data_IF_236707937475
#
_entry.id   IF_236707937475
#
_cell.length_a   1.000
_cell.length_b   1.000
_cell.length_c   1.000
_cell.angle_alpha   90.00
_cell.angle_beta   90.00
_cell.angle_gamma   90.00
#
_symmetry.space_group_name_H-M   'P 1'
#
loop_
_entity.id
_entity.type
_entity.pdbx_description
1 polymer ?
#
# COMPACT_ATOMS: atom_id res chain seq x y z
N UNK A 1 -23.71 12.83 10.84
CA UNK A 1 -23.88 11.74 11.96
C UNK A 1 -22.50 11.51 12.54
N UNK A 2 -21.45 12.35 13.12
CA UNK A 2 -19.93 12.00 13.19
C UNK A 2 -20.04 10.92 14.53
N UNK A 3 -19.70 10.04 14.03
CA UNK A 3 -18.98 9.13 14.57
C UNK A 3 -17.39 9.37 15.16
N UNK A 4 -17.45 9.61 16.01
CA UNK A 4 -16.26 10.16 17.04
C UNK A 4 -15.89 8.16 16.78
N UNK A 5 -14.37 8.28 16.17
CA UNK A 5 -13.58 6.62 16.35
C UNK A 5 -12.83 7.20 17.65
N UNK A 6 -13.64 6.42 18.93
CA UNK A 6 -12.93 6.44 19.94
C UNK A 6 -11.62 5.69 19.89
N UNK A 7 -10.38 6.15 19.68
CA UNK A 7 -9.29 5.15 19.79
C UNK A 7 -9.34 5.14 21.65
N UNK A 8 -9.23 4.28 21.37
CA UNK A 8 -9.65 3.37 22.52
C UNK A 8 -8.45 3.55 23.16
N UNK A 9 -8.32 3.50 24.93
CA UNK A 9 -7.04 3.55 25.48
C UNK A 9 -6.46 2.50 26.17
N UNK A 10 -5.45 2.56 24.64
CA UNK A 10 -4.30 1.19 24.41
C UNK A 10 -3.44 1.57 24.68
N UNK A 11 -2.98 2.96 24.67
CA UNK A 11 -1.82 3.92 24.50
C UNK A 11 -1.00 3.83 25.64
N UNK A 12 -1.35 4.00 27.73
CA UNK A 12 -0.64 3.67 28.49
C UNK A 12 0.09 1.88 28.33
N UNK A 13 -0.28 0.91 27.60
CA UNK A 13 0.02 -0.34 27.94
C UNK A 13 1.44 -0.34 26.72
N UNK A 14 1.26 0.64 25.56
CA UNK A 14 2.08 0.49 24.92
C UNK A 14 3.39 1.11 24.69
N UNK A 15 3.23 2.29 25.79
CA UNK A 15 4.12 2.99 26.53
C UNK A 15 5.43 2.54 27.16
N UNK A 16 4.73 1.30 28.57
CA UNK A 16 4.92 0.62 29.21
C UNK A 16 6.40 -0.19 28.32
N UNK A 17 5.64 -0.75 27.26
CA UNK A 17 6.59 -1.49 26.25
C UNK A 17 7.80 -0.84 25.70
N UNK A 18 7.49 0.23 25.19
CA UNK A 18 8.57 1.01 24.85
C UNK A 18 9.76 1.83 25.89
N UNK A 19 9.42 1.75 27.07
CA UNK A 19 9.82 2.23 28.15
C UNK A 19 11.19 1.48 29.14
N UNK A 20 10.97 -0.14 28.39
CA UNK A 20 11.60 -1.13 28.58
C UNK A 20 13.33 -0.58 28.81
N UNK A 21 14.57 -0.36 29.98
CA UNK A 21 15.63 -0.31 29.72
C UNK A 21 16.39 -0.62 28.13
N UNK A 22 17.27 0.63 27.93
CA UNK A 22 18.16 0.04 26.60
C UNK A 22 18.98 -1.19 27.17
N UNK A 23 19.09 -0.90 28.70
CA UNK A 23 20.23 -1.97 29.20
C UNK A 23 19.76 -3.68 28.56
N UNK A 24 18.68 -4.03 28.36
CA UNK A 24 18.62 -5.29 27.35
C UNK A 24 19.35 -5.35 25.44
N UNK A 25 18.89 -3.90 25.39
CA UNK A 25 19.82 -3.95 23.87
C UNK A 25 21.42 -3.86 24.02
N UNK A 26 21.97 -3.48 25.12
CA UNK A 26 22.93 -3.19 25.24
C UNK A 26 23.90 -4.42 25.83
N UNK A 27 23.14 -5.52 26.53
CA UNK A 27 23.80 -6.52 26.63
C UNK A 27 24.45 -7.22 25.22
N UNK A 28 24.43 -7.44 24.36
CA UNK A 28 24.51 -7.94 22.98
C UNK A 28 25.99 -7.52 22.47
N UNK A 29 26.89 -6.05 23.05
CA UNK A 29 27.65 -5.54 22.69
C UNK A 29 28.94 -5.74 23.24
N UNK A 30 29.09 -6.36 24.43
CA UNK A 30 29.65 -6.47 24.98
C UNK A 30 30.24 -8.17 25.30
N UNK A 31 30.43 -9.04 24.59
CA UNK A 31 30.93 -10.25 24.49
C UNK A 31 31.93 -10.77 23.47
N UNK A 32 32.99 -10.69 23.74
CA UNK A 32 34.19 -10.66 22.36
C UNK A 32 33.96 -11.97 21.93
N UNK A 33 34.41 -12.15 20.87
CA UNK A 33 35.02 -13.56 19.34
C UNK A 33 34.96 -14.30 20.49
N UNK A 34 33.95 -15.53 20.20
CA UNK A 34 34.37 -16.83 19.87
C UNK A 34 32.55 -17.26 19.20
N UNK A 35 32.80 -17.56 18.17
CA UNK A 35 31.45 -18.34 17.22
C UNK A 35 30.19 -18.15 17.61
N UNK A 36 29.63 -17.31 17.34
CA UNK A 36 28.31 -16.70 18.48
C UNK A 36 27.14 -17.27 17.31
N UNK A 37 26.47 -18.82 18.34
CA UNK A 37 25.44 -19.34 17.84
C UNK A 37 24.13 -18.31 17.42
N UNK A 38 23.61 -17.92 16.61
CA UNK A 38 22.37 -17.44 16.41
C UNK A 38 21.51 -17.64 16.90
N UNK A 39 21.36 -16.25 18.12
CA UNK A 39 20.09 -16.76 18.79
C UNK A 39 18.70 -16.25 17.79
N UNK A 40 18.27 -17.60 17.08
CA UNK A 40 17.26 -17.74 17.04
C UNK A 40 16.21 -17.08 16.78
N UNK A 41 15.82 -17.09 18.74
CA UNK A 41 14.48 -15.96 19.61
C UNK A 41 14.53 -15.64 19.14
N UNK A 42 15.95 -14.58 19.54
CA UNK A 42 16.09 -12.95 19.20
C UNK A 42 16.18 -12.36 17.98
N UNK A 43 16.67 -12.96 17.11
CA UNK A 43 16.60 -12.76 15.81
C UNK A 43 14.81 -12.69 15.27
N UNK A 44 14.18 -13.62 15.85
CA UNK A 44 12.60 -13.66 15.33
C UNK A 44 11.88 -12.75 15.62
N UNK A 45 12.09 -12.04 17.00
CA UNK A 45 11.46 -11.06 17.62
C UNK A 45 11.85 -9.92 17.79
N UNK A 46 13.10 -9.79 17.15
CA UNK A 46 13.89 -8.49 16.73
C UNK A 46 12.69 -8.24 15.38
N UNK A 47 13.00 -9.06 14.79
CA UNK A 47 12.22 -8.72 13.16
C UNK A 47 11.44 -8.62 13.25
N UNK A 48 10.11 -9.87 13.74
CA UNK A 48 8.65 -9.10 13.99
C UNK A 48 8.35 -7.57 14.92
N UNK A 49 9.31 -7.68 15.65
CA UNK A 49 9.21 -6.70 16.44
C UNK A 49 9.14 -5.02 15.49
N UNK A 50 10.58 -4.97 14.96
CA UNK A 50 10.94 -3.88 14.27
C UNK A 50 9.82 -4.08 12.63
N UNK A 51 9.62 -5.03 12.15
CA UNK A 51 8.23 -5.27 11.32
C UNK A 51 7.25 -4.64 11.86
N UNK A 52 6.90 -4.85 12.98
CA UNK A 52 5.63 -4.01 14.20
C UNK A 52 5.47 -2.70 14.01
N UNK A 53 6.61 -2.47 14.14
CA UNK A 53 6.66 -0.93 14.50
C UNK A 53 6.75 0.16 12.85
N UNK A 54 7.85 -0.86 12.03
CA UNK A 54 7.19 -0.03 10.44
C UNK A 54 5.89 -0.23 10.38
N UNK A 55 5.46 -1.17 9.91
CA UNK A 55 3.70 -1.31 9.77
C UNK A 55 2.81 -0.31 10.39
N UNK A 56 2.79 -0.23 12.07
CA UNK A 56 2.13 0.67 12.82
C UNK A 56 2.89 1.93 12.81
N UNK A 57 4.33 2.51 12.53
CA UNK A 57 4.15 3.66 11.69
C UNK A 57 3.69 3.93 10.36
N UNK A 58 3.89 3.07 9.83
CA UNK A 58 3.19 3.23 8.24
C UNK A 58 1.80 3.55 8.42
N UNK A 59 0.70 2.71 9.55
CA UNK A 59 -0.15 3.51 9.53
C UNK A 59 -0.92 4.70 9.94
N UNK A 60 -0.46 4.78 11.11
CA UNK A 60 0.07 5.71 11.64
C UNK A 60 0.13 7.29 10.86
N UNK A 61 1.32 7.36 10.27
CA UNK A 61 1.41 8.47 9.56
C UNK A 61 0.24 8.40 8.35
N UNK A 62 -0.38 8.12 7.89
CA UNK A 62 -1.37 7.28 6.93
C UNK A 62 -2.40 7.78 7.26
N UNK A 63 -2.71 7.58 8.81
CA UNK A 63 -4.48 8.31 9.64
C UNK A 63 -3.84 9.47 9.73
N UNK A 64 -3.10 10.08 10.56
CA UNK A 64 -2.65 11.55 10.40
C UNK A 64 -2.81 12.67 9.03
N UNK A 65 -2.26 11.46 7.84
CA UNK A 65 -2.24 12.46 6.32
C UNK A 65 -3.95 12.28 5.81
N UNK A 66 -4.43 11.38 6.35
CA UNK A 66 -6.16 11.66 6.03
C UNK A 66 -6.73 12.43 6.81
N UNK A 67 -6.46 12.35 7.97
CA UNK A 67 -7.61 13.84 8.67
C UNK A 67 -6.80 14.49 8.81
N UNK A 68 -5.59 14.96 8.00
CA UNK A 68 -5.29 16.29 7.67
C UNK A 68 -6.38 16.73 6.73
N UNK A 69 -6.20 16.10 5.57
CA UNK A 69 -6.98 16.12 4.49
C UNK A 69 -8.34 16.20 4.02
N UNK A 70 -8.78 15.75 5.36
CA UNK A 70 -10.09 16.06 5.35
C UNK A 70 -11.59 15.60 4.22
N UNK A 71 -12.56 15.36 4.74
CA UNK A 71 -13.87 15.45 3.48
C UNK A 71 -13.55 15.97 2.36
N UNK A 72 -12.21 16.53 2.27
CA UNK A 72 -12.27 17.14 0.97
C UNK A 72 -11.29 15.98 -0.78
N UNK A 73 -11.29 14.91 0.01
CA UNK A 73 -11.38 13.41 -0.59
C UNK A 73 -12.56 12.83 -1.80
N UNK A 74 -13.32 12.94 -1.00
CA UNK A 74 -14.75 12.45 -1.12
C UNK A 74 -14.98 13.36 -2.29
N UNK A 75 -15.28 15.05 -1.80
CA UNK A 75 -15.27 15.82 -2.87
C UNK A 75 -14.51 15.57 -4.43
N UNK A 76 -13.36 15.83 -4.28
CA UNK A 76 -12.19 15.83 -5.55
C UNK A 76 -12.73 14.32 -6.69
N UNK A 77 -13.40 13.22 -6.12
CA UNK A 77 -13.77 12.25 -6.59
C UNK A 77 -14.89 12.28 -7.36
N UNK A 78 -15.51 12.68 -6.51
CA UNK A 78 -16.87 12.81 -6.86
C UNK A 78 -16.73 14.16 -8.16
N UNK A 79 -16.08 15.32 -8.46
CA UNK A 79 -16.03 15.98 -9.59
C UNK A 79 -14.66 15.28 -10.60
N UNK A 80 -14.91 14.21 -10.72
CA UNK A 80 -14.47 13.41 -11.81
C UNK A 80 -15.08 13.84 -12.39
N UNK A 81 -14.48 14.48 -13.62
CA UNK A 81 -15.40 14.44 -15.14
C UNK A 81 -14.69 13.03 -15.99
N UNK A 82 -15.23 13.38 -17.35
CA UNK A 82 -15.06 11.65 -18.03
C UNK A 82 -13.00 12.27 -18.76
N UNK A 83 -12.32 12.89 -18.40
CA UNK A 83 -11.12 13.04 -18.62
C UNK A 83 -10.47 12.18 -18.06
N UNK A 84 -10.02 11.22 -18.78
CA UNK A 84 -9.08 10.15 -18.15
C UNK A 84 -7.95 10.70 -17.49
N UNK A 85 -7.16 11.75 -17.80
CA UNK A 85 -5.98 11.82 -17.46
C UNK A 85 -5.89 12.75 -16.11
N UNK A 86 -7.25 13.85 -15.81
CA UNK A 86 -7.74 14.18 -14.68
C UNK A 86 -7.75 13.19 -13.77
N UNK A 87 -8.90 11.99 -14.07
CA UNK A 87 -8.79 10.85 -13.25
C UNK A 87 -8.04 10.36 -12.63
N UNK A 88 -6.42 9.90 -13.66
CA UNK A 88 -4.99 9.64 -13.13
C UNK A 88 -4.44 10.51 -12.39
N UNK A 89 -4.49 11.78 -12.07
CA UNK A 89 -3.68 13.01 -11.64
C UNK A 89 -4.70 12.75 -10.10
N UNK A 90 -5.95 12.54 -10.08
CA UNK A 90 -6.70 12.26 -8.63
C UNK A 90 -6.52 11.28 -8.23
N UNK A 91 -6.51 10.48 -9.02
CA UNK A 91 -6.48 8.80 -8.35
C UNK A 91 -4.71 8.60 -7.56
N UNK A 92 -3.78 9.42 -8.40
CA UNK A 92 -2.56 9.40 -8.04
C UNK A 92 -2.70 10.31 -6.76
N UNK A 93 -2.74 11.76 -6.85
CA UNK A 93 -3.19 12.21 -5.80
C UNK A 93 -3.84 11.87 -4.17
N UNK A 94 -4.50 11.25 -4.41
CA UNK A 94 -5.76 10.65 -3.35
C UNK A 94 -4.85 9.51 -2.61
N UNK A 95 -4.38 8.53 -3.60
CA UNK A 95 -3.47 7.53 -3.28
C UNK A 95 -2.43 7.96 -2.48
N UNK A 96 -1.20 8.88 -3.03
CA UNK A 96 -1.08 9.81 -2.23
C UNK A 96 -0.58 10.66 -0.75
N UNK A 97 -2.31 10.95 -0.61
CA UNK A 97 -2.46 11.74 0.27
C UNK A 97 -3.03 9.85 1.10
N UNK A 98 -3.68 8.98 1.16
CA UNK A 98 -4.36 7.51 2.00
C UNK A 98 -2.74 6.52 1.97
N UNK A 99 -1.82 6.76 1.66
CA UNK A 99 -0.56 6.06 1.42
C UNK A 99 -1.15 4.24 1.05
N UNK A 100 -2.53 4.25 0.31
CA UNK A 100 -2.89 3.07 0.36
C UNK A 100 -3.83 2.95 -1.01
N UNK A 101 -3.53 2.64 -2.11
CA UNK A 101 -3.42 1.82 -3.18
C UNK A 101 -5.03 1.39 -3.47
N UNK A 102 -4.37 0.01 -2.44
CA UNK A 102 -6.05 -0.99 -1.82
C UNK A 102 -7.04 -0.01 -1.77
N UNK A 103 -6.77 0.95 -1.02
CA UNK A 103 -7.87 1.63 0.21
C UNK A 103 -9.00 2.56 -1.03
N UNK A 104 -7.74 3.29 -1.90
CA UNK A 104 -8.29 4.10 -2.51
C UNK A 104 -8.99 3.43 -4.00
N UNK A 105 -8.91 2.16 -4.38
CA UNK A 105 -9.72 0.79 -5.15
C UNK A 105 -11.18 0.62 -4.35
N UNK A 106 -10.83 0.24 -2.80
CA UNK A 106 -12.21 -0.15 -2.29
C UNK A 106 -12.91 1.20 -2.42
N UNK A 107 -12.58 1.97 -2.44
CA UNK A 107 -13.27 3.42 -2.34
C UNK A 107 -13.82 3.50 -3.77
N UNK A 108 -12.68 3.21 -4.97
CA UNK A 108 -13.87 3.93 -6.25
C UNK A 108 -14.30 2.61 -6.38
N UNK A 109 -14.61 1.30 -5.92
CA UNK A 109 -15.13 0.26 -6.37
C UNK A 109 -16.80 0.36 -5.39
N UNK A 110 -16.70 1.04 -4.40
CA UNK A 110 -17.88 1.13 -3.24
C UNK A 110 -18.35 2.72 -4.11
N UNK A 111 -18.01 3.28 -5.10
CA UNK A 111 -18.70 4.56 -5.46
C UNK A 111 -19.34 4.14 -6.59
N UNK A 112 -18.40 2.99 -7.79
CA UNK A 112 -18.84 2.54 -8.82
C UNK A 112 -19.96 1.83 -8.54
N UNK A 113 -20.17 0.88 -7.14
CA UNK A 113 -21.46 0.30 -7.16
C UNK A 113 -22.31 1.15 -6.37
N UNK A 114 -22.15 2.29 -6.25
CA UNK A 114 -23.38 3.67 -5.77
C UNK A 114 -23.89 4.15 -6.82
N UNK A 115 -23.19 4.32 -7.61
CA UNK A 115 -23.46 4.91 -8.99
C UNK A 115 -22.75 6.48 -9.22
N UNK A 116 -21.93 6.50 -7.83
CA UNK A 116 -21.71 8.13 -8.19
C UNK A 116 -20.68 7.79 -8.88
N UNK A 117 -19.87 7.18 -9.73
CA UNK A 117 -18.85 6.86 -10.40
C UNK A 117 -19.35 6.00 -11.35
N UNK A 118 -18.74 6.10 -13.25
CA UNK A 118 -18.89 5.21 -13.68
C UNK A 118 -17.80 3.95 -13.70
N UNK A 119 -18.05 3.06 -14.30
CA UNK A 119 -16.66 2.02 -14.36
C UNK A 119 -15.62 2.45 -15.16
N UNK A 120 -16.01 2.98 -16.50
CA UNK A 120 -14.99 3.95 -17.23
C UNK A 120 -14.43 5.18 -16.46
N UNK A 121 -15.09 5.73 -15.94
CA UNK A 121 -14.29 6.66 -15.24
C UNK A 121 -13.21 6.37 -14.01
N UNK A 122 -13.58 5.17 -13.58
CA UNK A 122 -12.41 4.34 -12.60
C UNK A 122 -11.32 4.13 -13.38
N UNK A 123 -11.38 4.19 -14.53
CA UNK A 123 -9.94 3.21 -14.98
C UNK A 123 -8.94 4.21 -14.72
N UNK A 124 -9.26 5.66 -15.10
CA UNK A 124 -7.83 6.85 -14.67
C UNK A 124 -7.30 6.39 -13.23
N UNK A 125 -8.82 6.39 -12.46
CA UNK A 125 -8.12 6.33 -10.85
C UNK A 125 -7.48 4.85 -10.65
N UNK A 126 -7.37 4.22 -11.12
CA UNK A 126 -6.84 2.93 -11.07
C UNK A 126 -5.09 2.89 -11.38
N UNK A 127 -5.36 3.24 -12.93
CA UNK A 127 -3.78 3.52 -12.88
C UNK A 127 -3.12 4.87 -12.26
N UNK A 128 -3.71 5.78 -12.08
CA UNK A 128 -3.50 6.63 -10.97
C UNK A 128 -2.76 6.16 -9.71
N UNK A 129 -3.77 5.29 -9.23
CA UNK A 129 -4.01 4.87 -7.57
C UNK A 129 -2.37 4.02 -7.57
N UNK A 130 -2.15 3.02 -8.66
CA UNK A 130 -0.39 2.79 -8.92
C UNK A 130 0.40 3.51 -8.61
N UNK A 131 0.56 4.90 -9.49
CA UNK A 131 1.45 6.42 -9.08
C UNK A 131 1.55 6.17 -7.70
N UNK A 132 1.15 6.89 -7.27
CA UNK A 132 0.35 7.63 -5.90
C UNK A 132 1.01 6.82 -4.95
N UNK A 133 0.86 5.17 -4.86
CA UNK A 133 1.25 4.45 -4.07
C UNK A 133 2.77 4.20 -4.34
N UNK A 134 3.40 4.39 -4.88
CA UNK A 134 4.90 4.58 -5.33
C UNK A 134 5.65 5.93 -4.31
N UNK A 135 4.98 6.93 -3.80
CA UNK A 135 5.31 8.11 -2.84
C UNK A 135 5.81 7.27 -1.81
N UNK A 136 5.03 6.49 -1.14
CA UNK A 136 5.47 5.18 -0.28
C UNK A 136 6.91 5.25 -0.23
N UNK A 137 7.24 4.42 -1.29
CA UNK A 137 8.71 3.64 -2.01
C UNK A 137 9.28 4.42 -1.83
N UNK A 138 9.26 6.07 -1.98
CA UNK A 138 10.23 7.46 -2.32
C UNK A 138 10.68 7.67 -0.98
N UNK A 139 9.57 7.80 0.36
CA UNK A 139 9.68 8.30 1.30
C UNK A 139 10.70 7.18 2.08
N UNK A 140 10.04 5.84 2.15
CA UNK A 140 10.47 4.89 2.61
C UNK A 140 12.67 4.94 2.15
N UNK A 141 12.75 4.98 1.17
CA UNK A 141 14.16 4.82 0.48
C UNK A 141 15.34 6.35 0.81
N UNK A 142 14.45 6.83 2.21
CA UNK A 142 15.63 8.11 2.26
C UNK A 142 16.13 7.53 3.47
N UNK A 143 17.47 8.07 3.63
CA UNK A 143 18.28 7.84 4.52
C UNK A 143 17.98 8.23 5.60
N UNK A 144 16.70 8.06 6.25
CA UNK A 144 16.72 9.01 7.82
C UNK A 144 16.58 8.45 8.89
N UNK A 145 17.03 6.83 9.11
CA UNK A 145 17.28 6.04 9.66
C UNK A 145 17.84 6.54 11.19
N UNK A 146 19.17 7.63 10.90
CA UNK A 146 19.81 8.06 11.90
C UNK A 146 19.08 9.50 12.71
N UNK A 147 17.74 9.63 12.11
CA UNK A 147 16.93 10.65 12.83
C UNK A 147 15.90 10.48 13.18
N UNK A 148 15.46 8.72 13.47
CA UNK A 148 14.54 8.37 13.40
C UNK A 148 13.64 8.31 15.19
N UNK A 149 14.95 8.51 15.99
CA UNK A 149 14.45 8.69 17.17
C UNK A 149 14.31 10.68 17.75
N UNK A 150 14.81 11.19 16.89
CA UNK A 150 14.24 12.85 17.17
C UNK A 150 13.03 12.61 16.71
N UNK A 151 12.71 12.04 15.60
CA UNK A 151 11.40 12.35 14.84
C UNK A 151 10.30 11.54 16.04
N UNK A 152 10.49 10.32 16.59
CA UNK A 152 9.51 9.98 17.68
C UNK A 152 9.50 10.88 19.04
N UNK A 153 10.88 11.51 18.98
CA UNK A 153 10.53 12.17 20.66
C UNK A 153 9.62 13.56 20.12
N UNK A 154 10.33 13.92 19.18
CA UNK A 154 9.18 15.16 18.20
C UNK A 154 7.68 15.13 18.54
N UNK A 155 7.50 14.16 17.79
CA UNK A 155 6.04 13.72 16.86
C UNK A 155 5.28 13.23 18.56
N UNK A 156 5.78 12.46 19.01
CA UNK A 156 5.68 11.98 20.63
C UNK A 156 5.10 13.67 21.42
N UNK A 157 5.68 14.34 21.06
CA UNK A 157 5.84 15.28 22.33
C UNK A 157 4.58 16.18 21.34
N UNK A 158 4.22 16.47 20.41
CA UNK A 158 3.15 17.20 19.61
C UNK A 158 2.06 16.73 19.86
N UNK A 159 1.98 15.61 19.83
CA UNK A 159 0.62 14.31 20.02
C UNK A 159 0.23 14.15 21.52
N UNK A 160 1.46 14.31 22.19
CA UNK A 160 0.77 14.13 23.59
C UNK A 160 0.49 15.32 24.39
N UNK A 161 1.17 16.65 23.98
CA UNK A 161 1.02 17.82 24.78
C UNK A 161 0.27 18.95 23.85
N UNK A 162 0.05 18.75 22.97
CA UNK A 162 -1.07 20.23 21.81
C UNK A 162 -2.29 19.77 21.87
N UNK A 163 -2.62 20.98 22.54
CA UNK A 163 -3.84 21.21 22.25
C UNK A 163 -4.73 21.45 21.77
N UNK A 164 -4.17 21.84 20.13
CA UNK A 164 -4.43 22.07 19.31
C UNK A 164 -4.84 20.68 18.04
N UNK A 165 -5.99 20.01 17.47
CA UNK A 165 -6.03 18.56 17.12
C UNK A 165 -5.47 18.46 15.62
N UNK A 166 -5.64 20.18 14.99
CA UNK A 166 -4.40 20.15 14.25
C UNK A 166 -2.83 19.54 14.34
N UNK A 167 -2.21 20.23 15.15
CA UNK A 167 -0.98 19.97 15.75
C UNK A 167 -0.45 18.58 15.76
N UNK A 168 -1.80 18.30 16.98
CA UNK A 168 -1.81 16.84 17.03
C UNK A 168 -1.67 15.38 15.81
N UNK A 169 -2.89 16.11 15.14
CA UNK A 169 -2.32 15.04 13.77
C UNK A 169 -0.95 14.91 13.45
N UNK A 170 -0.49 16.56 13.06
CA UNK A 170 0.54 16.52 12.52
C UNK A 170 2.15 15.67 13.59
N UNK A 171 1.44 15.70 14.89
CA UNK A 171 2.53 15.23 15.76
C UNK A 171 2.18 13.36 15.55
N UNK A 172 1.50 13.22 15.03
CA UNK A 172 1.12 11.15 14.46
C UNK A 172 1.67 11.35 13.47
N UNK A 173 1.33 11.96 12.66
CA UNK A 173 2.42 11.85 10.84
C UNK A 173 4.10 11.95 11.39
N UNK A 174 4.48 13.00 12.21
CA UNK A 174 5.52 12.97 12.34
C UNK A 174 6.14 11.39 13.48
N UNK A 175 5.63 11.14 14.01
CA UNK A 175 5.23 10.12 15.40
C UNK A 175 5.75 8.82 14.52
N UNK A 176 4.78 8.73 13.33
CA UNK A 176 4.62 7.40 12.80
C UNK A 176 5.98 7.34 11.68
N UNK A 177 6.16 8.68 11.05
CA UNK A 177 7.60 8.75 10.14
C UNK A 177 8.51 7.86 11.13
N UNK A 178 8.97 8.76 11.88
CA UNK A 178 10.01 8.41 13.35
C UNK A 178 9.81 6.60 13.57
N UNK A 179 8.97 5.91 13.59
CA UNK A 179 8.45 4.72 14.12
C UNK A 179 8.73 3.70 13.30
N UNK A 180 8.15 3.95 11.61
CA UNK A 180 8.36 3.34 10.35
C UNK A 180 10.13 3.01 10.24
N UNK A 181 10.96 4.44 10.53
CA UNK A 181 12.18 3.92 10.02
C UNK A 181 13.15 3.86 11.68
N UNK A 182 12.60 3.82 12.46
CA UNK A 182 13.27 2.64 13.88
C UNK A 182 13.08 1.81 13.42
N UNK A 183 11.99 0.74 13.22
CA UNK A 183 11.26 -0.45 12.48
C UNK A 183 12.66 -0.89 11.58
N UNK A 184 12.69 -0.07 10.58
CA UNK A 184 13.89 -0.48 9.65
C UNK A 184 14.81 -0.81 9.82
N UNK A 185 15.48 0.07 10.73
CA UNK A 185 16.88 0.03 11.16
C UNK A 185 16.85 -1.28 12.15
N UNK A 186 15.78 -1.33 13.01
CA UNK A 186 15.76 -2.83 13.60
C UNK A 186 15.68 -3.82 12.90
N UNK A 187 14.60 -4.00 11.76
CA UNK A 187 14.98 -4.94 10.80
C UNK A 187 16.27 -5.33 9.88
N UNK A 188 17.26 -4.46 9.33
CA UNK A 188 18.18 -4.06 8.83
C UNK A 188 19.28 -4.82 9.88
N UNK A 189 19.44 -4.20 10.92
CA UNK A 189 20.45 -4.45 11.90
C UNK A 189 20.09 -5.80 12.35
N UNK A 190 19.11 -6.50 12.81
CA UNK A 190 18.83 -7.98 12.66
C UNK A 190 19.24 -9.14 12.03
N UNK A 191 19.32 -8.39 10.43
CA UNK A 191 18.97 -9.40 9.35
C UNK A 191 20.90 -9.58 8.96
N UNK A 192 21.84 -8.23 9.84
CA UNK A 192 22.96 -8.65 9.07
C UNK A 192 24.18 -10.09 9.87
N UNK A 193 23.20 -10.81 10.65
CA UNK A 193 23.88 -11.93 10.79
C UNK A 193 24.04 -13.42 9.57
N UNK A 194 22.59 -12.75 9.13
CA UNK A 194 21.88 -13.96 7.82
C UNK A 194 22.68 -13.28 6.61
N UNK A 195 23.49 -12.55 6.26
CA UNK A 195 24.35 -12.04 5.50
C UNK A 195 25.60 -13.26 5.14
N UNK A 196 26.02 -13.68 5.80
CA UNK A 196 27.13 -14.51 6.18
C UNK A 196 26.50 -16.03 5.81
N UNK A 197 25.00 -16.57 6.09
CA UNK A 197 24.64 -17.91 5.56
C UNK A 197 24.60 -18.02 4.24
N UNK A 198 24.80 -19.03 4.06
CA UNK A 198 24.75 -19.58 1.94
C UNK A 198 23.62 -19.69 1.73
N UNK A 199 22.40 -20.48 3.12
CA UNK A 199 21.64 -21.17 2.75
C UNK A 199 20.23 -19.40 2.19
N UNK A 200 20.30 -18.65 3.01
CA UNK A 200 19.76 -17.51 3.25
C UNK A 200 20.25 -16.88 1.66
N UNK A 201 21.46 -16.36 1.63
CA UNK A 201 21.94 -16.02 0.48
C UNK A 201 21.34 -16.70 -0.78
N UNK A 202 21.26 -17.89 -0.79
CA UNK A 202 20.83 -18.39 -2.17
C UNK A 202 19.45 -18.65 -2.11
N UNK A 203 18.42 -18.42 -1.20
CA UNK A 203 17.09 -18.45 -1.33
C UNK A 203 16.94 -16.84 -1.90
N UNK A 204 17.94 -15.53 -1.32
CA UNK A 204 17.48 -14.67 -1.64
C UNK A 204 18.19 -14.20 -3.42
N UNK A 205 18.77 -14.75 -3.67
CA UNK A 205 19.45 -14.75 -5.11
C UNK A 205 18.48 -15.61 -5.86
N UNK A 206 17.91 -16.23 -5.76
CA UNK A 206 16.50 -17.63 -6.40
C UNK A 206 15.94 -16.17 -7.07
N UNK A 207 15.59 -14.91 -6.21
CA UNK A 207 14.42 -14.17 -6.45
C UNK A 207 14.94 -12.71 -7.90
N UNK A 208 16.53 -13.23 -8.20
CA UNK A 208 16.69 -12.77 -9.00
C UNK A 208 16.17 -13.48 -10.70
N UNK A 209 15.06 -14.46 -10.77
CA UNK A 209 14.88 -15.05 -11.50
C UNK A 209 13.49 -14.38 -11.49
N UNK A 210 13.24 -13.43 -12.56
CA UNK A 210 12.06 -13.04 -12.24
C UNK A 210 10.82 -13.53 -12.43
N UNK A 211 10.12 -14.72 -12.53
CA UNK A 211 9.20 -15.32 -11.91
C UNK A 211 8.93 -15.77 -10.52
N UNK A 212 10.18 -16.09 -10.26
CA UNK A 212 10.35 -17.04 -8.88
C UNK A 212 9.99 -15.06 -8.04
N UNK A 213 10.76 -14.62 -8.14
CA UNK A 213 10.92 -12.95 -7.41
C UNK A 213 9.56 -12.49 -7.69
N UNK A 214 8.44 -12.38 -9.06
CA UNK A 214 7.51 -12.06 -8.78
C UNK A 214 6.50 -12.89 -8.04
N UNK A 215 6.62 -14.14 -7.96
CA UNK A 215 5.85 -14.95 -7.46
C UNK A 215 5.86 -14.58 -6.10
N UNK A 216 6.71 -14.39 -5.56
CA UNK A 216 7.10 -14.16 -4.24
C UNK A 216 6.43 -12.89 -3.74
N UNK A 217 6.69 -11.72 -4.76
CA UNK A 217 6.01 -10.95 -4.29
C UNK A 217 4.88 -10.38 -4.30
N UNK A 218 4.03 -11.21 -5.25
CA UNK A 218 2.94 -11.03 -5.22
C UNK A 218 2.28 -11.88 -4.25
N UNK A 219 2.70 -13.68 -4.02
CA UNK A 219 2.41 -13.99 -2.57
C UNK A 219 2.18 -13.81 -1.50
N UNK A 220 3.35 -12.62 -1.04
CA UNK A 220 3.92 -12.26 -0.08
C UNK A 220 2.56 -11.05 0.32
N UNK A 221 2.49 -10.32 -0.88
CA UNK A 221 1.73 -9.30 -0.73
C UNK A 221 0.23 -9.58 -0.50
N UNK A 222 -0.16 -10.40 -1.60
CA UNK A 222 -1.48 -10.88 -1.55
C UNK A 222 -1.87 -11.51 0.35
N UNK A 223 -1.00 -11.94 0.80
CA UNK A 223 -1.11 -12.43 2.48
C UNK A 223 -1.08 -11.06 3.43
N UNK A 224 -0.10 -10.00 2.83
CA UNK A 224 0.19 -8.82 3.54
C UNK A 224 -1.31 -7.94 3.39
N UNK A 225 -1.71 -7.95 2.60
CA UNK A 225 -2.76 -7.13 1.48
C UNK A 225 -1.75 -5.39 1.57
N UNK A 226 -0.67 -5.42 1.65
CA UNK A 226 -0.25 -4.04 1.41
C UNK A 226 0.89 -4.07 0.86
N UNK A 227 0.87 -3.98 -0.75
CA UNK A 227 2.27 -3.87 -1.30
C UNK A 227 2.87 -2.43 -0.70
N UNK A 228 2.38 -1.45 -0.30
CA UNK A 228 3.58 -0.26 0.21
C UNK A 228 4.22 -0.93 1.66
N UNK A 229 3.82 -2.18 2.17
CA UNK A 229 4.59 -2.93 3.23
C UNK A 229 5.45 -3.83 2.81
N UNK A 230 5.01 -4.38 1.66
CA UNK A 230 5.93 -5.24 0.58
C UNK A 230 7.15 -4.63 0.07
N UNK A 231 6.76 -3.48 -0.43
CA UNK A 231 8.16 -2.70 -0.81
C UNK A 231 9.26 -2.04 0.14
N UNK A 232 8.64 -1.42 1.14
CA UNK A 232 9.47 -1.13 2.29
C UNK A 232 10.05 -2.23 2.85
N UNK A 233 9.94 -3.48 2.85
CA UNK A 233 10.64 -5.15 3.46
C UNK A 233 11.83 -4.79 2.72
N UNK A 234 11.44 -4.61 1.44
CA UNK A 234 12.19 -4.80 0.35
C UNK A 234 13.38 -3.90 0.18
N UNK A 235 12.85 -2.65 0.30
CA UNK A 235 13.97 -1.50 0.44
C UNK A 235 14.91 -1.82 2.01
N UNK A 236 13.90 -2.40 2.94
CA UNK A 236 14.78 -2.86 4.23
C UNK A 236 15.64 -3.80 4.21
N UNK A 237 15.66 -4.50 3.05
CA UNK A 237 16.30 -6.14 3.06
C UNK A 237 17.87 -5.23 1.80
N UNK A 238 17.32 -4.89 0.99
CA UNK A 238 18.32 -3.71 0.21
C UNK A 238 19.18 -2.85 1.01
N UNK A 239 18.67 -1.83 2.26
CA UNK A 239 18.97 -0.98 3.02
C UNK A 239 20.00 -1.62 4.18
N UNK A 240 19.66 -3.43 4.27
CA UNK A 240 20.96 -4.23 4.68
C UNK A 240 22.28 -4.55 3.90
N UNK A 241 21.82 -4.52 2.28
CA UNK A 241 23.22 -5.26 1.80
C UNK A 241 22.44 -6.98 1.48
N UNK A 242 21.55 -6.96 1.82
CA UNK A 242 20.75 -8.37 2.17
C UNK A 242 20.04 -8.83 0.29
N UNK A 243 20.31 -7.65 -0.34
CA UNK A 243 19.15 -7.87 -1.84
C UNK A 243 19.79 -6.88 -2.67
N UNK A 244 20.04 -7.90 -3.60
CA UNK A 244 20.50 -7.22 -5.12
C UNK A 244 19.39 -6.34 -5.66
N UNK A 245 19.56 -5.08 -6.65
CA UNK A 245 18.59 -4.61 -7.10
C UNK A 245 17.80 -5.56 -8.29
N UNK A 246 18.83 -6.79 -8.82
CA UNK A 246 18.10 -7.65 -9.85
C UNK A 246 16.51 -8.39 -9.41
N UNK A 247 17.36 -8.58 -7.44
CA UNK A 247 16.21 -9.38 -6.55
C UNK A 247 14.87 -8.68 -6.31
N UNK A 248 15.15 -7.52 -6.09
CA UNK A 248 14.27 -6.09 -5.38
C UNK A 248 13.10 -5.97 -6.71
N UNK A 249 13.42 -5.84 -8.36
CA UNK A 249 12.74 -5.46 -9.38
C UNK A 249 11.62 -6.53 -9.49
N UNK A 250 11.91 -7.41 -9.31
CA UNK A 250 10.84 -8.45 -9.29
C UNK A 250 9.42 -8.87 -8.10
N UNK A 251 10.60 -8.50 -6.88
CA UNK A 251 9.56 -8.71 -5.82
C UNK A 251 8.43 -7.51 -5.83
N UNK A 252 8.95 -6.28 -6.00
CA UNK A 252 8.53 -5.10 -6.27
C UNK A 252 7.02 -5.33 -7.29
N UNK A 253 7.54 -5.93 -8.47
CA UNK A 253 6.65 -6.16 -9.89
C UNK A 253 5.07 -6.94 -9.01
N UNK A 254 6.04 -8.06 -8.49
CA UNK A 254 5.26 -8.77 -7.84
C UNK A 254 4.16 -8.47 -6.67
N UNK A 255 4.79 -7.38 -5.99
CA UNK A 255 3.74 -6.64 -4.64
C UNK A 255 2.78 -5.95 -5.60
N UNK A 256 3.04 -5.19 -7.06
CA UNK A 256 1.91 -4.43 -7.36
C UNK A 256 0.66 -5.64 -7.80
N UNK A 257 0.78 -6.84 -8.36
CA UNK A 257 0.21 -8.26 -8.83
C UNK A 257 -0.60 -8.28 -7.33
N UNK A 258 -0.01 -8.85 -6.38
CA UNK A 258 -0.25 -8.69 -4.99
C UNK A 258 -1.27 -8.09 -4.21
N UNK A 259 -1.38 -6.84 -4.50
CA UNK A 259 -2.49 -6.17 -4.50
C UNK A 259 -3.89 -5.99 -5.21
N UNK A 260 -3.91 -6.79 -5.98
CA UNK A 260 -5.14 -6.79 -6.92
C UNK A 260 -5.93 -7.95 -5.61
N UNK A 261 -5.78 -8.54 -5.34
CA UNK A 261 -6.20 -9.42 -4.32
C UNK A 261 -7.50 -8.64 -2.60
N UNK A 262 -7.03 -7.57 -2.89
CA UNK A 262 -8.14 -6.53 -2.15
C UNK A 262 -9.35 -6.33 -3.04
N UNK A 263 -8.92 -5.45 -3.93
CA UNK A 263 -10.00 -5.35 -5.14
C UNK A 263 -10.67 -6.68 -5.39
N UNK A 264 -10.36 -7.71 -5.69
CA UNK A 264 -11.04 -8.51 -5.81
C UNK A 264 -12.18 -9.24 -4.34
N UNK A 265 -11.23 -9.06 -3.67
CA UNK A 265 -12.32 -9.07 -2.00
C UNK A 265 -12.92 -8.26 -2.22
N UNK A 266 -12.99 -6.94 -2.42
CA UNK A 266 -13.58 -5.76 -2.62
C UNK A 266 -15.14 -6.34 -3.54
N UNK A 267 -14.73 -6.47 -4.55
CA UNK A 267 -15.90 -7.00 -5.69
C UNK A 267 -16.39 -7.90 -5.10
N UNK A 268 -16.30 -8.90 -4.58
CA UNK A 268 -17.11 -9.98 -4.61
C UNK A 268 -18.81 -9.53 -4.42
N UNK A 269 -19.53 -9.00 -3.55
CA UNK A 269 -20.89 -8.86 -3.43
C UNK A 269 -21.19 -7.24 -3.61
N UNK A 270 -20.35 -6.81 -4.67
CA UNK A 270 -20.73 -5.64 -5.51
C UNK A 270 -21.25 -5.83 -6.78
N UNK A 271 -21.83 -4.88 -7.37
CA UNK A 271 -22.19 -4.74 -8.75
C UNK A 271 -21.64 -5.39 -9.85
N UNK A 272 -21.89 -5.88 -10.76
CA UNK A 272 -21.56 -5.96 -12.04
C UNK A 272 -20.55 -4.79 -12.60
N UNK A 273 -20.84 -3.76 -12.36
CA UNK A 273 -19.57 -2.46 -12.74
C UNK A 273 -18.77 -2.32 -12.03
N UNK A 274 -19.19 -2.80 -10.40
CA UNK A 274 -17.82 -2.71 -9.41
C UNK A 274 -16.99 -3.84 -9.61
N UNK A 275 -17.76 -4.88 -9.95
CA UNK A 275 -16.65 -5.91 -10.20
C UNK A 275 -15.68 -5.58 -11.03
N UNK A 276 -16.34 -5.09 -12.39
CA UNK A 276 -15.47 -4.93 -13.43
C UNK A 276 -14.28 -3.65 -13.39
N UNK A 277 -14.49 -2.86 -12.06
CA UNK A 277 -13.51 -2.09 -11.36
C UNK A 277 -12.25 -3.27 -11.17
N UNK A 278 -12.58 -4.10 -9.95
CA UNK A 278 -11.52 -5.03 -9.77
C UNK A 278 -10.83 -5.43 -10.80
N UNK A 279 -11.72 -6.22 -11.72
CA UNK A 279 -10.99 -6.93 -12.93
C UNK A 279 -10.20 -5.70 -13.39
N UNK A 280 -10.68 -4.46 -14.07
CA UNK A 280 -9.85 -3.93 -14.72
C UNK A 280 -8.58 -3.48 -14.27
N UNK A 281 -8.61 -3.72 -12.31
CA UNK A 281 -7.02 -3.55 -11.71
C UNK A 281 -6.30 -4.65 -11.69
N UNK A 282 -6.74 -6.02 -11.65
CA UNK A 282 -5.97 -7.16 -12.35
C UNK A 282 -5.36 -7.10 -13.53
N UNK A 283 -5.72 -6.58 -14.39
CA UNK A 283 -5.67 -6.52 -16.00
C UNK A 283 -4.68 -5.60 -16.19
N UNK A 284 -4.28 -4.60 -15.33
CA UNK A 284 -3.83 -3.69 -15.35
C UNK A 284 -2.49 -3.86 -14.73
N UNK A 285 -2.41 -4.57 -13.59
CA UNK A 285 -1.33 -4.82 -12.91
C UNK A 285 -0.36 -6.00 -13.53
N UNK A 286 -1.15 -7.22 -13.69
CA UNK A 286 -0.52 -8.26 -14.10
C UNK A 286 -0.26 -7.82 -16.39
N UNK A 287 -0.68 -7.10 -17.08
CA UNK A 287 -0.31 -6.40 -17.98
C UNK A 287 0.68 -5.97 -17.95
N UNK A 288 0.80 -4.85 -17.19
CA UNK A 288 2.26 -4.16 -16.90
C UNK A 288 3.24 -4.76 -16.24
N UNK A 289 3.28 -5.83 -15.10
CA UNK A 289 4.15 -6.79 -15.53
C UNK A 289 4.55 -7.50 -16.39
N UNK A 290 3.62 -8.44 -17.09
CA UNK A 290 3.62 -8.99 -18.01
C UNK A 290 4.99 -8.05 -19.43
N UNK A 291 4.38 -7.00 -19.44
CA UNK A 291 5.46 -5.85 -20.08
C UNK A 291 6.51 -5.71 -19.72
N UNK A 292 6.79 -5.74 -18.77
CA UNK A 292 8.13 -5.61 -18.43
C UNK A 292 8.83 -7.01 -17.90
N UNK A 293 8.38 -7.83 -17.53
CA UNK A 293 8.58 -9.40 -16.94
C UNK A 293 10.00 -9.54 -17.86
N UNK A 294 10.21 -9.38 -19.30
CA UNK A 294 10.96 -9.98 -20.41
C UNK A 294 12.20 -9.06 -20.36
N UNK A 295 12.28 -7.68 -20.30
CA UNK A 295 12.81 -6.67 -20.26
C UNK A 295 13.58 -6.42 -18.75
N UNK A 296 13.46 -7.02 -17.76
CA UNK A 296 14.09 -7.33 -16.06
C UNK A 296 15.44 -6.21 -16.53
N UNK A 297 16.27 -7.08 -16.59
CA UNK A 297 17.56 -6.95 -16.84
C UNK A 297 18.16 -5.63 -16.93
N UNK A 298 17.61 -5.66 -18.71
CA UNK A 298 17.36 -4.19 -19.34
C UNK A 298 17.04 -3.11 -18.30
N UNK A 299 15.97 -3.19 -17.56
CA UNK A 299 15.69 -1.94 -16.84
C UNK A 299 16.19 -1.72 -15.64
N UNK A 300 16.91 -3.22 -15.23
CA UNK A 300 17.38 -2.67 -13.66
C UNK A 300 18.77 -1.96 -14.13
N UNK A 301 19.55 -2.44 -15.62
CA UNK A 301 20.75 -1.20 -16.06
C UNK A 301 20.27 0.18 -15.98
N UNK A 302 19.53 0.39 -16.70
CA UNK A 302 18.91 2.09 -16.56
C UNK A 302 18.56 2.70 -15.35
N UNK A 303 18.36 1.78 -14.38
CA UNK A 303 17.31 1.76 -12.83
C UNK A 303 18.81 2.12 -12.06
N UNK A 304 19.67 1.43 -12.54
CA UNK A 304 21.05 1.76 -11.67
C UNK A 304 21.91 2.96 -11.91
N UNK A 305 21.50 3.58 -12.63
CA UNK A 305 21.78 4.71 -13.56
C UNK A 305 21.41 5.93 -12.83
N UNK A 306 20.17 5.68 -11.81
CA UNK A 306 19.53 6.23 -11.19
C UNK A 306 19.97 7.08 -9.75
N UNK A 307 20.45 5.95 -9.28
CA UNK A 307 20.90 6.21 -7.71
C UNK A 307 22.35 5.25 -7.58
N UNK A 308 23.37 5.99 -6.82
CA UNK A 308 24.21 4.90 -5.92
C UNK A 308 23.69 4.52 -4.97
N UNK A 309 22.74 4.04 -4.65
CA UNK A 309 22.05 3.27 -3.32
C UNK A 309 21.06 2.74 -3.79
N UNK A 310 21.38 1.13 -3.60
CA UNK A 310 19.77 0.38 -4.12
C UNK A 310 18.93 0.39 -3.77
N UNK A 311 18.75 0.98 -2.34
CA UNK A 311 17.04 0.87 -1.82
C UNK A 311 16.65 2.61 -2.94
N UNK A 312 17.42 3.26 -3.05
CA UNK A 312 16.90 4.02 -3.61
C UNK A 312 16.02 4.00 -5.21
N UNK A 313 17.24 3.19 -5.75
CA UNK A 313 17.25 2.07 -7.21
C UNK A 313 15.71 1.61 -7.26
N UNK A 314 15.33 1.11 -5.92
CA UNK A 314 14.18 0.02 -5.89
C UNK A 314 13.10 0.75 -6.00
N UNK A 315 13.25 2.04 -5.11
CA UNK A 315 11.80 2.72 -5.25
C UNK A 315 11.77 3.62 -6.30
N UNK A 316 13.00 4.11 -7.63
CA UNK A 316 12.70 4.73 -8.44
C UNK A 316 12.12 3.60 -9.68
N UNK A 317 12.66 2.35 -9.66
CA UNK A 317 11.74 0.84 -10.26
C UNK A 317 10.44 1.29 -10.18
N UNK A 318 10.09 1.10 -8.44
CA UNK A 318 8.52 1.00 -8.63
C UNK A 318 7.81 2.03 -9.50
N UNK A 319 8.31 3.62 -9.11
CA UNK A 319 8.10 4.50 -9.62
C UNK A 319 7.52 4.18 -11.36
N UNK A 320 8.84 4.77 -11.73
CA UNK A 320 9.11 4.10 -13.08
C UNK A 320 8.37 3.35 -13.83
N UNK A 321 8.48 2.18 -13.51
CA UNK A 321 7.87 1.03 -13.77
C UNK A 321 5.93 1.50 -13.80
N UNK A 322 5.68 1.75 -12.97
CA UNK A 322 3.77 2.53 -12.89
C UNK A 322 3.77 3.73 -13.76
N UNK A 323 4.61 4.96 -13.58
CA UNK A 323 4.54 5.75 -14.91
C UNK A 323 4.53 5.56 -15.86
N UNK A 324 5.16 4.57 -16.41
CA UNK A 324 5.73 3.92 -17.78
C UNK A 324 4.35 3.07 -18.19
N UNK A 325 3.75 2.31 -17.35
CA UNK A 325 2.71 1.51 -17.50
C UNK A 325 1.35 2.57 -17.48
N UNK A 326 1.55 3.27 -17.03
CA UNK A 326 0.21 4.16 -17.14
C UNK A 326 0.41 4.88 -18.58
N UNK A 327 1.51 5.51 -18.74
CA UNK A 327 1.15 5.70 -20.35
C UNK A 327 1.28 5.32 -21.36
N UNK A 328 1.80 4.10 -20.99
CA UNK A 328 1.36 2.79 -21.86
C UNK A 328 -0.24 2.90 -21.66
N UNK A 329 -1.16 2.18 -20.46
CA UNK A 329 -2.50 1.97 -20.97
C UNK A 329 -3.21 2.89 -21.06
N UNK A 330 -3.03 4.22 -20.52
CA UNK A 330 -3.53 5.37 -20.88
C UNK A 330 -4.67 5.48 -21.94
N UNK A 331 -3.96 5.37 -23.18
CA UNK A 331 -4.76 5.44 -24.72
C UNK A 331 -5.58 4.15 -24.81
N UNK A 332 -5.19 3.55 -24.41
CA UNK A 332 -5.76 2.04 -24.52
C UNK A 332 -7.03 1.54 -23.31
N UNK A 333 -7.54 2.86 -22.13
CA UNK A 333 -8.42 2.33 -21.05
C UNK A 333 -9.95 2.48 -21.91
N UNK A 334 -9.96 2.69 -23.19
CA UNK A 334 -11.22 2.85 -23.94
C UNK A 334 -11.68 0.95 -24.96
N UNK A 335 -10.77 1.11 -24.85
CA UNK A 335 -10.33 -0.90 -25.11
C UNK A 335 -10.51 -1.91 -24.29
N UNK A 336 -9.65 -1.35 -23.42
CA UNK A 336 -9.74 -2.75 -22.33
C UNK A 336 -11.12 -2.17 -21.36
N UNK A 337 -12.32 -1.05 -21.13
CA UNK A 337 -13.18 -1.00 -21.05
C UNK A 337 -14.08 -1.74 -21.95
N UNK A 338 -14.05 -1.47 -23.23
CA UNK A 338 -14.69 -2.49 -23.90
C UNK A 338 -14.72 -4.00 -24.15
N UNK A 339 -13.56 -4.18 -23.77
CA UNK A 339 -13.02 -6.02 -23.41
C UNK A 339 -13.74 -6.22 -22.65
N UNK A 340 -13.93 -5.85 -21.00
CA UNK A 340 -13.90 -6.09 -19.47
C UNK A 340 -15.57 -6.31 -19.72
N UNK A 341 -16.31 -5.29 -20.47
CA UNK A 341 -17.67 -5.02 -20.69
C UNK A 341 -17.93 -5.97 -21.18
N UNK A 342 -17.80 -6.33 -22.75
CA UNK A 342 -17.89 -7.66 -23.70
C UNK A 342 -18.02 -9.26 -22.99
N UNK A 343 -17.31 -9.71 -21.81
CA UNK A 343 -16.63 -10.52 -21.09
C UNK A 343 -17.31 -10.74 -19.94
N UNK A 344 -17.60 -9.55 -19.19
CA UNK A 344 -18.41 -9.63 -18.05
C UNK A 344 -19.79 -8.46 -18.32
N UNK A 345 -20.70 -9.10 -18.81
CA UNK A 345 -21.70 -7.99 -19.64
C UNK A 345 -22.82 -8.00 -18.14
N UNK A 346 -23.61 -6.90 -18.38
CA UNK A 346 -24.68 -6.70 -17.25
C UNK A 346 -25.40 -7.88 -16.92
N UNK A 347 -26.15 -8.44 -16.00
CA UNK A 347 -27.26 -9.50 -15.88
C UNK A 347 -28.36 -8.91 -16.49
N UNK A 348 -29.09 -9.40 -17.54
CA UNK A 348 -30.37 -9.60 -17.90
C UNK A 348 -31.14 -9.19 -16.80
N UNK A 349 -31.32 -8.38 -16.68
CA UNK A 349 -32.24 -8.06 -15.39
C UNK A 349 -33.34 -8.57 -16.40
N UNK A 350 -33.83 -9.47 -16.41
CA UNK A 350 -35.51 -10.35 -16.76
C UNK A 350 -36.48 -9.69 -16.27
N UNK A 351 -36.81 -8.33 -17.33
CA UNK A 351 -37.49 -7.13 -16.56
C UNK A 351 -38.70 -8.17 -17.25
N UNK A 352 -39.61 -9.01 -16.27
CA UNK A 352 -40.92 -9.72 -17.07
C UNK A 352 -41.91 -8.60 -16.75
N UNK A 353 -41.92 -7.60 -18.02
CA UNK A 353 -43.26 -6.74 -17.94
C UNK A 353 -44.16 -6.80 -17.78
N UNK A 354 -44.35 -8.05 -18.06
CA UNK A 354 -45.59 -8.62 -17.45
C UNK A 354 -46.18 -8.88 -16.06
N UNK A 355 -45.20 -8.28 -15.27
CA UNK A 355 -45.35 -8.24 -13.48
C UNK A 355 -45.41 -6.43 -13.26
N UNK A 356 -46.78 -6.50 -12.95
CA UNK A 356 -46.90 -5.19 -12.34
C UNK A 356 -45.77 -4.38 -10.86
N UNK A 357 -44.97 -3.59 -11.26
CA UNK A 357 -44.12 -3.50 -9.81
C UNK A 357 -44.91 -3.44 -8.61
N UNK A 358 -45.05 -4.81 -8.29
CA UNK A 358 -45.88 -4.61 -6.82
C UNK A 358 -45.04 -3.60 -5.94
N UNK A 359 -45.59 -2.35 -5.98
CA UNK A 359 -45.09 -1.54 -5.12
C UNK A 359 -45.63 -1.96 -3.84
N UNK A 360 -44.98 -2.23 -2.89
CA UNK A 360 -45.32 -2.81 -1.40
C UNK A 360 -45.50 -1.51 -0.80
N UNK A 361 -46.95 -0.55 -1.29
CA UNK A 361 -47.42 0.07 -0.45
C UNK A 361 -48.17 -0.56 0.43
N UNK A 362 -47.74 0.03 2.08
CA UNK A 362 -47.76 -0.74 3.18
C UNK A 362 -49.40 -0.24 3.72
N UNK A 363 -50.26 -1.11 3.18
CA UNK A 363 -51.44 -1.67 3.44
C UNK A 363 -52.39 -0.32 4.57
N UNK A 364 -51.37 -0.26 5.62
CA UNK A 364 -51.82 0.78 6.59
C UNK A 364 -51.71 2.65 6.54
N UNK A 365 -50.96 2.45 5.28
CA UNK A 365 -50.99 3.58 4.64
C UNK A 365 -52.08 3.95 3.51
N UNK A 366 -53.12 3.19 3.37
CA UNK A 366 -53.69 3.36 2.36
C UNK A 366 -55.55 4.10 3.39
N UNK A 367 -54.83 3.99 4.65
CA UNK A 367 -56.24 4.63 5.71
C UNK A 367 -55.67 6.34 6.05
N UNK A 368 -54.62 6.64 5.52
CA UNK A 368 -54.53 8.11 5.92
C UNK A 368 -55.28 9.11 4.52
N UNK A 369 -56.37 9.97 5.16
CA UNK A 369 -56.79 11.16 4.33
C UNK A 369 -55.13 11.51 3.87
N UNK A 370 -55.19 12.37 2.64
CA UNK A 370 -54.22 13.42 2.16
C UNK A 370 -54.42 14.58 2.60
N UNK A 371 -53.68 15.02 3.63
CA UNK A 371 -54.31 16.57 3.83
C UNK A 371 -52.92 16.94 2.78
#
# INVERSE_FOLDING_TARGET
>A
MCRKLKIKNSFPKIICLLMAPPSFLLASSAAGSSGKDISWFLMVTSLFGGMGMFLYGMEMMSDGMKIAAGNKMRSVLEKLTSNRFLAVAVGAFITMVIQSSSATTVMLVSFVNSGLLSFVQGLGVILGSNIGSTITAQIVAFKVTDYALALIAVGAMMSLFSKKDSTKNIGFVILGFGLLFYGMKVMSDTMKPLRSNPTFNSILTSFENPFMGILAGAAFTALIQSSSATTGIVITLASGGSITLEAGIPLIFGANVGTCVTALLAGLNASREAKRVAIAHVTFNVAGVALFCFWIPTFADWISQTSENIPRQIANAHTIFNIIATVVFIPFTPLVARMIIKYFPDEEVDRDISKPAVMHLDENMLGTPAI
#
